data_IF_430672172802
#
_entry.id   IF_430672172802
#
_cell.length_a   1.000
_cell.length_b   1.000
_cell.length_c   1.000
_cell.angle_alpha   90.00
_cell.angle_beta   90.00
_cell.angle_gamma   90.00
#
_symmetry.space_group_name_H-M   'P 1'
#
loop_
_entity.id
_entity.type
_entity.pdbx_description
1 polymer ?
#
# COMPACT_ATOMS: atom_id res chain seq x y z
N UNK A 1 -28.59 18.37 11.57
CA UNK A 1 -27.29 18.12 11.91
C UNK A 1 -27.14 16.82 11.49
N UNK A 2 -27.96 15.99 11.67
CA UNK A 2 -27.28 13.96 11.61
C UNK A 2 -26.92 14.15 9.96
N UNK A 3 -27.63 14.46 9.21
CA UNK A 3 -27.43 14.40 7.58
C UNK A 3 -25.87 14.75 7.37
N UNK A 4 -25.07 16.21 7.71
CA UNK A 4 -24.15 16.43 7.50
C UNK A 4 -23.09 15.72 8.40
N UNK A 5 -23.35 15.11 9.32
CA UNK A 5 -22.16 14.63 10.37
C UNK A 5 -22.26 13.48 9.44
N UNK A 6 -22.86 12.68 8.44
CA UNK A 6 -23.11 11.13 7.37
C UNK A 6 -22.33 11.92 6.59
N UNK A 7 -22.76 12.54 6.12
CA UNK A 7 -21.74 13.26 4.75
C UNK A 7 -20.19 13.66 5.31
N UNK A 8 -19.65 14.40 5.94
CA UNK A 8 -18.42 14.58 6.38
C UNK A 8 -17.97 13.01 6.92
N UNK A 9 -18.06 12.01 7.45
CA UNK A 9 -17.52 10.80 7.51
C UNK A 9 -18.00 10.11 6.67
N UNK A 10 -18.07 10.25 5.40
CA UNK A 10 -18.19 9.78 4.02
C UNK A 10 -17.00 10.26 3.27
N UNK A 11 -16.82 11.29 3.65
CA UNK A 11 -15.75 12.52 2.64
C UNK A 11 -14.42 12.05 3.32
N UNK A 12 -14.07 12.03 4.77
CA UNK A 12 -12.92 11.69 5.34
C UNK A 12 -12.47 10.39 4.62
N UNK A 13 -13.08 9.09 4.50
CA UNK A 13 -12.36 7.94 3.41
C UNK A 13 -11.42 8.98 2.56
N UNK A 14 -12.55 9.17 1.88
CA UNK A 14 -12.23 10.00 0.36
C UNK A 14 -11.06 11.16 0.61
N UNK A 15 -11.11 11.82 1.26
CA UNK A 15 -10.19 12.81 1.93
C UNK A 15 -8.48 12.07 2.22
N UNK A 16 -8.60 11.07 2.80
CA UNK A 16 -7.55 10.34 3.32
C UNK A 16 -7.04 9.42 2.15
N UNK A 17 -7.70 8.78 1.36
CA UNK A 17 -7.52 8.17 0.36
C UNK A 17 -6.34 9.77 -0.86
N UNK A 18 -6.79 10.67 -0.98
CA UNK A 18 -6.80 11.98 -1.43
C UNK A 18 -5.27 12.45 -0.95
N UNK A 19 -5.37 11.99 0.24
CA UNK A 19 -3.86 12.72 1.04
C UNK A 19 -2.85 11.32 0.94
N UNK A 20 -3.05 9.83 1.08
CA UNK A 20 -2.39 8.69 0.32
C UNK A 20 -1.64 9.07 -1.15
N UNK A 21 -2.52 8.99 -1.84
CA UNK A 21 -1.55 9.34 -3.15
C UNK A 21 -0.95 10.58 -2.95
N UNK A 22 -1.09 11.62 -2.60
CA UNK A 22 -0.57 13.11 -2.95
C UNK A 22 0.97 12.88 -2.00
N UNK A 23 0.74 12.27 -1.39
CA UNK A 23 2.54 11.71 -1.06
C UNK A 23 3.35 11.75 -2.33
N UNK A 24 2.67 11.14 -3.21
CA UNK A 24 4.07 10.41 -4.10
C UNK A 24 3.39 10.87 -5.57
N UNK A 25 2.22 11.50 -5.63
CA UNK A 25 1.96 11.84 -6.67
C UNK A 25 0.44 12.24 -6.80
N UNK A 26 -0.32 13.45 -7.76
CA UNK A 26 -1.45 14.09 -7.72
C UNK A 26 -2.18 12.81 -8.15
N UNK A 27 -3.65 12.86 -7.63
CA UNK A 27 -4.53 12.01 -7.91
C UNK A 27 -4.89 11.83 -9.30
N UNK A 28 -4.96 13.28 -9.97
CA UNK A 28 -5.52 13.34 -10.94
C UNK A 28 -4.76 12.45 -12.30
N UNK A 29 -3.45 11.84 -12.04
CA UNK A 29 -2.98 11.44 -12.77
C UNK A 29 -3.64 9.84 -12.69
N UNK A 30 -3.73 9.17 -11.42
CA UNK A 30 -4.56 8.00 -11.19
C UNK A 30 -5.99 7.61 -12.09
N UNK A 31 -6.18 6.86 -12.90
CA UNK A 31 -7.45 6.29 -13.75
C UNK A 31 -8.69 6.22 -12.72
N UNK A 32 -9.62 7.12 -13.64
CA UNK A 32 -10.53 7.48 -12.53
C UNK A 32 -11.31 5.88 -11.52
N UNK A 33 -11.38 4.72 -12.94
CA UNK A 33 -11.76 3.41 -12.54
C UNK A 33 -11.29 3.19 -11.31
N UNK A 34 -9.87 3.52 -11.01
CA UNK A 34 -8.86 2.89 -10.26
C UNK A 34 -9.25 4.28 -9.02
N UNK A 35 -9.62 4.85 -8.98
CA UNK A 35 -10.06 6.03 -8.19
C UNK A 35 -11.08 5.59 -7.47
N UNK A 36 -11.87 5.28 -7.80
CA UNK A 36 -13.47 4.03 -7.63
C UNK A 36 -12.85 3.26 -6.55
N UNK A 37 -12.29 2.03 -7.11
CA UNK A 37 -11.49 1.13 -6.10
C UNK A 37 -10.90 0.94 -5.39
N UNK A 38 -9.79 2.30 -5.20
CA UNK A 38 -9.17 2.71 -3.80
C UNK A 38 -9.79 3.34 -3.18
N UNK A 39 -11.20 4.47 -3.40
CA UNK A 39 -12.06 5.14 -2.35
C UNK A 39 -13.17 4.11 -1.71
N UNK A 40 -12.95 2.96 -2.27
CA UNK A 40 -14.24 1.74 -1.83
C UNK A 40 -13.54 1.52 -1.34
N UNK A 41 -11.98 0.94 -1.05
CA UNK A 41 -11.53 0.16 -0.25
C UNK A 41 -11.14 0.93 1.12
N UNK A 42 -11.27 2.00 1.09
CA UNK A 42 -11.06 3.15 2.25
C UNK A 42 -12.62 3.56 2.49
N UNK A 43 -13.01 3.62 2.18
CA UNK A 43 -14.77 3.25 2.64
C UNK A 43 -15.19 2.10 3.02
N UNK A 44 -14.88 0.88 3.01
CA UNK A 44 -15.21 -0.47 3.43
C UNK A 44 -14.53 -0.62 4.68
N UNK A 45 -13.28 -0.06 4.82
CA UNK A 45 -12.22 0.06 5.65
C UNK A 45 -12.67 1.12 6.98
N UNK A 46 -13.15 2.20 6.66
CA UNK A 46 -13.95 3.34 7.57
C UNK A 46 -15.38 2.35 8.61
N UNK A 47 -15.91 1.72 7.31
CA UNK A 47 -17.12 1.73 7.92
C UNK A 47 -16.79 -0.05 8.97
N UNK A 48 -15.61 -0.93 8.65
CA UNK A 48 -15.30 -2.27 9.13
C UNK A 48 -14.76 -1.52 10.51
N UNK A 49 -14.18 -0.60 10.78
CA UNK A 49 -13.86 0.32 12.20
C UNK A 49 -14.99 1.11 12.72
N UNK A 50 -15.88 1.99 12.15
CA UNK A 50 -16.93 2.10 12.77
C UNK A 50 -17.51 1.31 13.49
N UNK A 51 -18.02 -0.13 12.74
CA UNK A 51 -18.33 -1.10 13.59
C UNK A 51 -18.08 -2.00 14.69
N UNK A 52 -16.69 -2.04 14.27
CA UNK A 52 -15.81 -2.86 15.59
C UNK A 52 -15.85 -1.94 16.71
N UNK A 53 -15.45 -0.66 16.31
CA UNK A 53 -15.71 0.27 17.63
C UNK A 53 -16.80 1.26 18.26
N UNK A 54 -17.71 0.85 17.41
CA UNK A 54 -19.16 1.24 17.71
C UNK A 54 -19.30 2.90 17.27
N UNK A 55 -18.27 3.82 16.99
CA UNK A 55 -17.99 5.12 16.96
C UNK A 55 -17.33 5.29 15.78
N UNK A 56 -17.39 6.54 15.19
CA UNK A 56 -17.06 6.87 13.76
C UNK A 56 -15.60 7.31 14.47
N UNK A 57 -15.28 8.34 15.43
CA UNK A 57 -14.30 8.80 15.71
C UNK A 57 -13.09 8.02 15.92
N UNK A 58 -13.06 6.73 16.25
CA UNK A 58 -12.33 5.48 16.22
C UNK A 58 -11.69 5.10 14.86
N UNK A 59 -12.80 4.81 13.66
CA UNK A 59 -12.39 4.91 12.73
C UNK A 59 -11.57 6.13 11.83
N UNK A 60 -11.75 7.25 12.01
CA UNK A 60 -11.26 8.17 11.63
C UNK A 60 -9.63 8.30 12.38
N UNK A 61 -9.52 8.25 13.51
CA UNK A 61 -8.21 8.44 13.95
C UNK A 61 -7.32 7.28 13.54
N UNK A 62 -7.64 5.69 13.41
CA UNK A 62 -7.15 4.74 13.29
C UNK A 62 -6.52 4.82 11.69
N UNK A 63 -7.82 4.74 10.84
CA UNK A 63 -7.68 5.23 9.36
C UNK A 63 -6.21 6.41 9.31
N UNK A 64 -6.64 7.31 9.81
CA UNK A 64 -5.92 8.66 9.74
C UNK A 64 -4.43 8.50 9.96
N UNK A 65 -4.00 7.98 11.39
CA UNK A 65 -2.53 7.02 11.37
C UNK A 65 -1.82 6.15 10.48
N UNK A 66 -3.07 5.17 10.13
CA UNK A 66 -2.75 4.03 9.30
C UNK A 66 -2.26 5.14 7.85
N UNK A 67 -3.00 6.01 7.31
CA UNK A 67 -2.74 6.93 6.05
C UNK A 67 -1.43 7.48 6.10
N UNK A 68 -1.24 7.92 7.46
CA UNK A 68 -0.01 8.99 7.66
C UNK A 68 0.71 8.00 7.52
N UNK A 69 1.14 6.85 8.26
CA UNK A 69 2.96 5.96 8.16
C UNK A 69 2.88 5.28 6.86
N UNK A 70 1.62 4.93 5.91
CA UNK A 70 1.77 4.42 5.35
C UNK A 70 2.43 5.39 3.91
N UNK A 71 1.65 6.74 4.33
CA UNK A 71 2.08 7.36 2.84
C UNK A 71 3.80 8.06 3.21
N UNK A 72 4.27 8.46 4.19
CA UNK A 72 5.43 8.72 4.66
C UNK A 72 6.22 7.91 4.46
N UNK A 73 5.81 6.88 4.80
CA UNK A 73 6.82 5.54 4.58
C UNK A 73 6.66 5.10 2.78
N UNK A 74 5.60 4.80 2.73
CA UNK A 74 5.63 5.06 0.97
C UNK A 74 6.56 6.23 0.21
N UNK A 75 6.77 7.34 1.05
CA UNK A 75 6.85 8.46 0.14
C UNK A 75 8.44 8.28 0.70
N UNK A 76 9.02 7.73 1.52
CA UNK A 76 10.02 7.91 1.48
C UNK A 76 11.04 6.56 1.08
N UNK A 77 10.68 5.22 0.71
CA UNK A 77 10.47 4.08 0.35
C UNK A 77 10.75 4.77 -1.37
N UNK A 78 10.14 5.53 -1.66
CA UNK A 78 10.07 5.83 -3.42
C UNK A 78 11.53 6.65 -3.81
N UNK A 79 11.21 7.60 -2.80
CA UNK A 79 12.80 8.70 -2.44
C UNK A 79 13.62 7.68 -2.78
N UNK A 80 13.90 6.68 -1.98
CA UNK A 80 15.17 5.74 -1.71
C UNK A 80 15.93 5.12 -2.83
N UNK A 81 14.67 4.45 -3.45
CA UNK A 81 14.66 3.40 -4.21
C UNK A 81 14.34 3.61 -5.39
N UNK A 82 13.28 4.60 -6.13
CA UNK A 82 12.57 5.07 -7.65
C UNK A 82 11.71 3.43 -7.28
N UNK A 83 10.96 3.37 -6.63
CA UNK A 83 9.41 2.39 -6.08
C UNK A 83 8.93 2.17 -4.86
N UNK A 84 7.49 2.33 -5.16
CA UNK A 84 6.53 2.44 -4.15
C UNK A 84 7.01 0.72 -3.10
N UNK A 85 6.03 0.95 -1.93
CA UNK A 85 6.27 0.16 -0.74
C UNK A 85 5.53 -1.18 -1.45
N UNK A 86 6.31 -2.41 -0.89
CA UNK A 86 5.34 -3.86 -1.98
C UNK A 86 5.38 -4.77 -1.10
N UNK A 87 4.02 -5.58 -1.03
CA UNK A 87 4.01 -6.54 -0.52
C UNK A 87 5.05 -7.09 0.67
N UNK A 88 6.16 -7.64 0.01
CA UNK A 88 7.24 -8.55 0.03
C UNK A 88 8.46 -7.36 0.87
N UNK A 89 8.41 -6.10 1.12
CA UNK A 89 9.43 -5.61 1.79
C UNK A 89 8.92 -5.27 3.27
N UNK A 90 7.96 -5.88 3.21
CA UNK A 90 7.88 -6.33 4.69
C UNK A 90 8.75 -7.03 5.74
N UNK A 91 9.21 -8.40 5.18
CA UNK A 91 10.47 -9.22 5.32
C UNK A 91 11.45 -8.34 5.20
N UNK A 92 12.16 -7.21 4.68
CA UNK A 92 13.20 -6.78 5.13
C UNK A 92 13.40 -5.22 5.54
N UNK A 93 12.04 -4.94 6.47
CA UNK A 93 12.43 -3.57 6.97
C UNK A 93 13.00 -3.31 7.71
N UNK A 94 13.74 -4.41 8.40
CA UNK A 94 14.85 -4.21 9.50
C UNK A 94 16.17 -3.94 8.37
N UNK A 95 16.36 -4.42 7.55
CA UNK A 95 17.32 -4.00 6.51
C UNK A 95 17.34 -2.31 6.27
N UNK A 96 15.81 -2.00 5.61
CA UNK A 96 15.59 -0.39 5.11
C UNK A 96 15.85 0.45 6.14
N UNK A 97 15.55 -0.36 7.78
CA UNK A 97 15.47 0.99 8.88
C UNK A 97 17.26 1.00 8.95
N UNK A 98 18.04 -0.18 8.92
CA UNK A 98 19.69 0.44 9.28
C UNK A 98 20.28 0.96 7.88
N UNK A 99 19.85 1.74 6.44
CA UNK A 99 20.35 1.79 6.09
C UNK A 99 19.48 3.52 5.60
N UNK A 100 18.34 3.58 6.55
CA UNK A 100 17.45 5.36 6.25
C UNK A 100 18.52 6.20 7.23
N UNK A 101 19.29 6.19 8.17
CA UNK A 101 20.18 6.85 8.68
C UNK A 101 21.09 7.42 8.20
N UNK A 102 21.83 7.03 6.68
CA UNK A 102 22.30 7.39 6.32
C UNK A 102 22.13 8.68 5.03
N UNK A 103 20.45 8.56 4.87
CA UNK A 103 19.88 9.78 3.75
C UNK A 103 19.74 10.87 4.44
N UNK A 104 19.94 11.68 3.21
CA UNK A 104 18.80 12.75 3.58
C UNK A 104 17.52 12.69 2.41
N UNK A 105 16.88 12.75 3.61
CA UNK A 105 15.40 12.72 3.01
C UNK A 105 14.84 14.49 2.49
N UNK A 106 14.37 14.78 1.42
CA UNK A 106 14.11 15.93 1.03
C UNK A 106 12.28 15.85 1.35
N UNK A 107 11.92 17.11 1.70
CA UNK A 107 10.88 16.99 1.81
C UNK A 107 9.76 18.14 1.36
N UNK A 108 8.90 17.55 0.18
CA UNK A 108 8.38 18.56 -0.53
C UNK A 108 6.97 19.37 -0.19
N UNK A 109 6.85 20.16 -1.02
CA UNK A 109 5.43 20.71 -0.29
C UNK A 109 3.76 19.69 -0.66
N UNK A 110 4.45 18.97 -0.97
CA UNK A 110 3.08 18.15 -0.89
C UNK A 110 3.02 16.67 -0.20
N UNK A 111 4.48 16.43 0.60
CA UNK A 111 4.11 16.11 1.47
C UNK A 111 3.63 16.41 2.79
N UNK A 112 3.89 18.17 3.22
CA UNK A 112 3.69 18.59 3.79
C UNK A 112 2.10 18.94 3.99
N UNK A 113 1.73 19.21 2.65
CA UNK A 113 -0.21 19.57 2.55
C UNK A 113 -0.66 17.83 2.88
N UNK A 114 -0.21 16.82 2.84
CA UNK A 114 -0.71 15.59 2.52
C UNK A 114 -0.83 15.51 4.48
N UNK A 115 0.19 15.82 5.04
CA UNK A 115 0.30 15.51 6.44
C UNK A 115 -0.59 16.49 6.93
N UNK A 116 -0.87 17.79 6.61
CA UNK A 116 -1.79 18.98 7.43
C UNK A 116 -2.85 18.64 7.08
N UNK A 117 -3.95 17.76 6.01
CA UNK A 117 -4.73 17.57 5.01
C UNK A 117 -5.61 16.26 6.13
N UNK A 118 -4.42 15.70 6.19
CA UNK A 118 -4.26 14.39 7.41
C UNK A 118 -4.48 14.45 8.77
N UNK A 119 -4.48 15.53 9.22
CA UNK A 119 -4.70 15.82 10.65
C UNK A 119 -6.05 16.83 10.62
N UNK A 120 -6.42 17.87 9.95
CA UNK A 120 -7.73 17.91 9.56
C UNK A 120 -8.55 17.39 9.55
N UNK A 121 -8.50 16.61 8.54
CA UNK A 121 -9.62 15.09 8.61
C UNK A 121 -9.53 14.25 9.70
N UNK A 122 -8.67 14.58 10.43
CA UNK A 122 -8.82 13.29 11.71
C UNK A 122 -9.43 14.26 12.85
N UNK A 123 -9.53 15.82 12.71
CA UNK A 123 -9.88 17.02 13.69
C UNK A 123 -11.57 16.63 13.43
N UNK A 124 -12.19 16.61 12.35
CA UNK A 124 -13.15 16.65 11.12
C UNK A 124 -13.76 15.29 12.07
N UNK A 125 -13.26 14.05 12.01
CA UNK A 125 -13.71 12.78 12.31
C UNK A 125 -13.90 12.85 13.97
N UNK A 126 -13.37 13.25 14.65
CA UNK A 126 -13.44 13.89 16.12
C UNK A 126 -14.46 14.73 16.78
N UNK A 127 -14.55 15.66 15.84
CA UNK A 127 -15.77 16.73 15.82
C UNK A 127 -17.15 16.19 15.43
N UNK A 128 -16.87 15.54 14.34
CA UNK A 128 -18.08 15.32 13.48
C UNK A 128 -18.53 14.11 13.82
N UNK A 129 -18.56 13.42 15.22
CA UNK A 129 -18.64 11.56 16.16
C UNK A 129 -19.93 11.25 15.27
N UNK A 130 -19.86 10.50 15.02
CA UNK A 130 -21.34 9.92 15.11
C UNK A 130 -21.07 8.02 15.92
N UNK A 131 -21.90 8.00 17.11
CA UNK A 131 -22.24 6.80 18.27
C UNK A 131 -22.88 5.95 17.07
N UNK A 132 -22.32 4.62 16.86
CA UNK A 132 -23.87 3.39 16.07
C UNK A 132 -23.60 2.18 16.70
N UNK A 133 -24.40 1.29 17.14
CA UNK A 133 -24.64 0.04 17.68
C UNK A 133 -23.41 -0.67 16.85
N UNK A 134 -22.58 -1.58 17.54
CA UNK A 134 -21.41 -2.47 17.05
C UNK A 134 -22.52 -3.83 15.91
N UNK A 135 -22.45 -3.83 14.85
CA UNK A 135 -23.03 -4.63 14.19
C UNK A 135 -21.74 -5.95 13.67
N UNK A 136 -21.54 -6.92 13.79
CA UNK A 136 -20.97 -7.27 13.78
C UNK A 136 -21.41 -8.45 12.65
N UNK A 137 -22.69 -8.39 12.38
CA UNK A 137 -22.77 -8.95 10.86
C UNK A 137 -22.63 -8.05 9.71
N UNK A 138 -22.71 -6.69 10.05
CA UNK A 138 -21.99 -5.39 8.73
C UNK A 138 -20.17 -5.61 8.82
N UNK A 139 -19.97 -5.97 10.25
CA UNK A 139 -18.26 -6.03 9.98
C UNK A 139 -18.14 -7.46 9.56
N UNK A 140 -18.73 -8.33 9.70
CA UNK A 140 -18.47 -9.62 8.74
C UNK A 140 -18.71 -9.35 7.50
N UNK A 141 -19.38 -8.82 7.01
CA UNK A 141 -19.46 -8.04 5.40
C UNK A 141 -18.34 -7.17 4.96
N UNK A 142 -18.21 -6.50 5.64
CA UNK A 142 -17.15 -5.98 5.09
C UNK A 142 -15.32 -6.55 5.08
N UNK A 143 -15.79 -7.75 6.26
CA UNK A 143 -14.09 -8.27 5.90
C UNK A 143 -14.38 -9.05 4.69
N UNK A 144 -15.54 -10.00 4.29
CA UNK A 144 -16.00 -10.79 3.16
C UNK A 144 -15.86 -10.17 1.78
N UNK A 145 -16.30 -8.07 1.81
CA UNK A 145 -15.90 -7.15 0.63
C UNK A 145 -14.27 -6.96 0.76
N UNK A 146 -13.30 -6.72 1.75
CA UNK A 146 -12.19 -6.65 1.80
C UNK A 146 -11.58 -8.13 0.70
N UNK A 147 -11.60 -9.34 1.54
CA UNK A 147 -11.55 -10.42 0.92
C UNK A 147 -11.76 -10.52 -0.64
N UNK A 148 -13.07 -10.10 -0.76
CA UNK A 148 -13.41 -10.20 -2.10
C UNK A 148 -12.66 -9.19 -3.32
N UNK A 149 -12.18 -7.97 -2.69
CA UNK A 149 -11.64 -7.18 -3.44
C UNK A 149 -10.17 -7.75 -3.56
N UNK A 150 -9.48 -8.08 -2.79
CA UNK A 150 -8.07 -9.21 -2.45
C UNK A 150 -8.23 -9.97 -4.02
N UNK A 151 -9.19 -10.85 -3.75
CA UNK A 151 -9.14 -11.80 -5.07
C UNK A 151 -9.28 -11.16 -6.51
N UNK A 152 -10.37 -10.52 -6.01
CA UNK A 152 -10.46 -9.75 -7.27
C UNK A 152 -9.54 -8.96 -8.52
N UNK A 153 -8.73 -7.90 -7.48
CA UNK A 153 -7.56 -7.75 -8.09
C UNK A 153 -6.18 -8.34 -7.98
N UNK A 154 -6.55 -10.08 -7.56
CA UNK A 154 -5.27 -10.80 -7.41
C UNK A 154 -5.77 -11.40 -9.03
N UNK A 155 -6.48 -11.18 -9.76
CA UNK A 155 -7.20 -12.14 -10.96
C UNK A 155 -6.73 -11.44 -12.48
N UNK A 156 -5.84 -12.05 -12.99
CA UNK A 156 -5.48 -11.66 -13.81
C UNK A 156 -6.37 -10.78 -15.46
N UNK A 157 -6.75 -11.20 -15.71
CA UNK A 157 -8.22 -11.46 -16.71
C UNK A 157 -9.02 -9.96 -16.13
N UNK A 158 -9.26 -9.88 -15.11
CA UNK A 158 -10.23 -9.06 -14.29
C UNK A 158 -9.46 -7.65 -14.35
N UNK A 159 -8.11 -7.37 -14.23
CA UNK A 159 -7.35 -6.59 -13.82
C UNK A 159 -6.52 -6.34 -15.40
N UNK A 160 -6.08 -6.82 -16.10
CA UNK A 160 -5.84 -6.59 -17.62
C UNK A 160 -7.16 -5.69 -18.09
N UNK A 161 -8.22 -5.73 -18.14
CA UNK A 161 -9.36 -5.92 -18.99
C UNK A 161 -10.25 -4.31 -18.24
N UNK A 162 -9.75 -3.97 -16.89
CA UNK A 162 -10.11 -2.84 -15.63
C UNK A 162 -9.09 -2.09 -15.65
N UNK A 163 -8.19 -2.10 -15.11
CA UNK A 163 -6.55 -1.47 -14.71
C UNK A 163 -6.18 -1.16 -16.00
N UNK A 164 -5.37 -0.11 -15.73
CA UNK A 164 -4.25 0.28 -16.38
C UNK A 164 -3.14 -0.65 -16.39
N UNK A 165 -2.85 -1.64 -17.54
CA UNK A 165 -1.46 -2.39 -17.70
C UNK A 165 -0.24 -2.27 -16.43
N UNK A 166 -0.32 -2.92 -15.81
CA UNK A 166 0.88 -3.50 -15.00
C UNK A 166 1.79 -4.67 -14.96
N UNK A 167 3.03 -4.00 -14.95
CA UNK A 167 4.29 -5.52 -15.11
C UNK A 167 5.35 -5.43 -14.12
N UNK A 168 5.69 -6.19 -13.56
CA UNK A 168 6.76 -6.49 -12.29
C UNK A 168 7.77 -5.81 -11.92
N UNK A 169 8.36 -4.77 -13.43
CA UNK A 169 9.31 -4.32 -13.44
C UNK A 169 9.29 -2.60 -13.42
N UNK A 170 7.69 -2.11 -13.53
CA UNK A 170 7.37 -0.77 -13.52
C UNK A 170 6.43 -0.33 -12.69
N UNK A 171 7.11 -1.12 -11.08
CA UNK A 171 6.18 -0.96 -9.98
C UNK A 171 5.52 0.77 -9.90
N UNK A 172 6.52 1.45 -9.74
CA UNK A 172 6.75 3.16 -10.05
C UNK A 172 4.91 3.42 -10.77
N UNK A 173 4.92 3.01 -12.12
CA UNK A 173 3.94 3.25 -13.06
C UNK A 173 2.24 2.83 -12.55
N UNK A 174 2.40 1.29 -11.97
CA UNK A 174 1.23 0.91 -11.75
C UNK A 174 0.84 1.82 -10.71
N UNK A 175 1.53 2.18 -9.34
CA UNK A 175 0.86 2.46 -8.33
C UNK A 175 0.48 4.17 -8.56
N UNK A 176 0.86 4.60 -9.46
CA UNK A 176 0.72 6.16 -10.06
C UNK A 176 -0.53 6.21 -10.83
N UNK A 177 -0.77 5.16 -11.42
CA UNK A 177 -1.71 5.06 -12.59
C UNK A 177 -3.32 4.42 -12.16
N UNK A 178 -2.70 3.35 -11.41
CA UNK A 178 -3.98 2.91 -10.24
C UNK A 178 -4.48 3.19 -9.00
N UNK A 179 -3.36 4.05 -8.29
CA UNK A 179 -3.25 4.33 -6.75
C UNK A 179 -2.68 3.09 -6.04
N UNK A 180 -2.47 3.36 -4.73
CA UNK A 180 -1.63 2.94 -3.91
C UNK A 180 -1.92 1.30 -3.52
N UNK A 181 -3.65 1.58 -2.92
CA UNK A 181 -3.79 0.61 -2.35
C UNK A 181 -4.50 -0.17 -3.15
N UNK A 182 -5.08 -0.12 -4.46
CA UNK A 182 -5.10 -1.28 -5.30
C UNK A 182 -4.12 -1.88 -5.97
N UNK A 183 -2.72 -0.83 -5.72
CA UNK A 183 -1.97 -1.82 -6.81
C UNK A 183 -1.15 -2.80 -5.90
N UNK A 184 -1.00 -2.64 -4.44
CA UNK A 184 -0.82 -3.05 -3.32
C UNK A 184 -1.34 -4.23 -3.35
N UNK A 185 -2.97 -4.13 -3.14
CA UNK A 185 -3.51 -5.72 -3.07
C UNK A 185 -3.30 -6.33 -3.95
N UNK A 186 -3.13 -6.13 -5.97
CA UNK A 186 -2.64 -6.58 -6.57
C UNK A 186 -1.49 -7.07 -6.13
N UNK A 187 -0.53 -7.14 -5.89
CA UNK A 187 0.52 -7.17 -6.06
C UNK A 187 0.98 -8.27 -4.69
N UNK A 188 -0.29 -8.39 -3.61
CA UNK A 188 -0.25 -9.45 -2.96
C UNK A 188 -0.81 -11.15 -3.32
N UNK A 189 -0.92 -10.80 -4.37
CA UNK A 189 -0.91 -12.28 -5.28
C UNK A 189 0.46 -13.08 -5.47
N UNK A 190 1.50 -12.11 -5.60
CA UNK A 190 3.05 -12.22 -5.66
C UNK A 190 3.72 -13.12 -4.35
N UNK A 191 2.59 -12.97 -3.34
CA UNK A 191 3.41 -13.49 -1.97
C UNK A 191 3.95 -14.87 -1.79
N UNK A 192 2.60 -15.91 -2.59
CA UNK A 192 2.29 -16.83 -2.37
C UNK A 192 2.63 -17.40 -3.57
N UNK A 193 3.62 -17.35 -4.45
CA UNK A 193 3.91 -18.37 -5.87
C UNK A 193 4.64 -19.70 -5.69
N UNK A 194 3.74 -20.95 -5.53
CA UNK A 194 4.36 -22.12 -5.90
C UNK A 194 5.47 -22.38 -6.74
N UNK A 195 6.48 -22.63 -6.50
CA UNK A 195 7.26 -23.21 -7.39
C UNK A 195 6.84 -24.02 -8.97
N UNK A 196 7.56 -23.64 -9.83
CA UNK A 196 6.76 -24.47 -11.12
C UNK A 196 7.08 -25.70 -11.12
N UNK A 197 6.11 -26.50 -11.62
CA UNK A 197 5.90 -27.75 -11.54
C UNK A 197 6.91 -28.33 -12.30
N UNK A 198 7.75 -29.26 -11.81
CA UNK A 198 9.24 -29.63 -11.88
C UNK A 198 10.45 -29.47 -11.61
N UNK A 199 10.12 -28.18 -10.41
CA UNK A 199 11.29 -27.30 -10.25
C UNK A 199 11.97 -28.35 -8.58
N UNK A 200 11.71 -29.54 -8.53
CA UNK A 200 13.25 -30.27 -7.78
C UNK A 200 14.25 -29.99 -7.16
N UNK A 201 14.05 -29.44 -6.23
CA UNK A 201 15.66 -28.70 -5.55
C UNK A 201 16.57 -29.88 -5.81
N UNK A 202 16.00 -31.16 -5.92
CA UNK A 202 17.29 -32.45 -6.26
C UNK A 202 17.74 -32.52 -7.33
N UNK A 203 16.78 -32.49 -8.57
CA UNK A 203 17.42 -32.18 -9.46
C UNK A 203 18.30 -31.16 -10.21
N UNK A 204 18.54 -29.96 -9.66
CA UNK A 204 19.34 -28.92 -10.16
C UNK A 204 20.93 -29.14 -9.86
N UNK A 205 20.89 -30.02 -8.43
CA UNK A 205 21.98 -30.34 -8.02
C UNK A 205 22.96 -31.47 -9.11
N UNK A 206 22.29 -32.26 -9.86
CA UNK A 206 22.62 -32.62 -10.98
C UNK A 206 22.69 -32.60 -11.89
N UNK A 207 22.26 -31.28 -12.71
CA UNK A 207 22.01 -30.90 -14.30
C UNK A 207 22.77 -29.41 -14.16
N UNK A 208 23.31 -28.90 -12.76
CA UNK A 208 24.42 -27.72 -13.12
C UNK A 208 26.21 -28.16 -13.29
N UNK A 209 26.74 -28.14 -14.44
CA UNK A 209 27.55 -28.57 -14.44
C UNK A 209 28.88 -27.53 -14.25
N UNK A 210 28.96 -26.74 -13.70
CA UNK A 210 29.35 -25.82 -12.66
C UNK A 210 29.19 -25.93 -11.03
N UNK A 211 30.01 -27.14 -10.36
CA UNK A 211 31.05 -26.91 -9.14
C UNK A 211 31.87 -26.10 -9.36
N UNK A 212 31.29 -24.78 -9.10
CA UNK A 212 32.73 -23.52 -8.88
C UNK A 212 33.25 -23.95 -7.75
N UNK A 213 34.49 -24.23 -7.81
CA UNK A 213 35.73 -24.69 -7.15
C UNK A 213 35.53 -23.21 -6.07
N UNK A 214 35.42 -23.43 -4.55
CA UNK A 214 35.52 -22.39 -3.55
C UNK A 214 37.63 -22.14 -3.58
N UNK A 215 37.58 -21.08 -4.31
CA UNK A 215 38.74 -20.62 -4.50
C UNK A 215 38.92 -19.49 -3.69
N UNK A 216 39.47 -20.02 -2.05
CA UNK A 216 40.00 -18.95 -1.38
C UNK A 216 40.96 -18.22 -2.07
N UNK A 217 40.77 -16.89 -2.70
CA UNK A 217 41.78 -16.47 -3.30
C UNK A 217 41.74 -14.72 -2.19
N UNK A 218 42.19 -14.04 -1.84
CA UNK A 218 42.33 -12.81 -1.57
C UNK A 218 42.24 -11.75 -2.98
N UNK A 219 41.80 -10.90 -2.76
CA UNK A 219 41.42 -10.05 -3.85
C UNK A 219 43.24 -9.10 -4.00
N UNK A 220 44.05 -9.17 -4.95
CA UNK A 220 45.12 -8.78 -5.54
C UNK A 220 44.74 -6.68 -5.82
N UNK A 221 45.29 -5.86 -4.64
CA UNK A 221 45.68 -4.64 -4.43
C UNK A 221 45.67 -4.33 -5.92
N UNK A 222 44.66 -3.14 -6.34
CA UNK A 222 45.22 -2.82 -7.89
C UNK A 222 45.69 -1.71 -7.65
N UNK A 223 47.22 -1.49 -8.04
CA UNK A 223 48.02 -0.31 -8.13
C UNK A 223 47.06 0.59 -9.13
N UNK A 224 46.70 1.83 -9.20
CA UNK A 224 46.36 2.46 -10.06
C UNK A 224 47.52 3.26 -10.81
N UNK A 225 48.09 3.26 -11.81
CA UNK A 225 48.69 4.07 -12.84
C UNK A 225 47.33 4.85 -13.43
#
# INVERSE_FOLDING_TARGET
>A
MKIIKVIINLLIPFGLFVCLENFTHSILITAPLSQVFNYCIFLIAGLLLTTLFGNTMFAAIILSILTLIVGAANYFVLSFRGNPILPWDIASINTALSVADNYKFEINSSFIISVIGIIVLLLFGIIFRIKCKRQLIIALFCCLALIGSKSLLGNETFTDHTLKFTNLFTQWASYRDNGFVVSFLQNLKYLDIDAPNGYDSSTLKNELPFSAPLETKKPPTLLLL
#
